data_IF_481411764289
#
_entry.id   IF_481411764289
#
_cell.length_a   1.000
_cell.length_b   1.000
_cell.length_c   1.000
_cell.angle_alpha   90.00
_cell.angle_beta   90.00
_cell.angle_gamma   90.00
#
_symmetry.space_group_name_H-M   'P 1'
#
loop_
_entity.id
_entity.type
_entity.pdbx_description
1 polymer ?
#
# COMPACT_ATOMS: atom_id res chain seq x y z
N UNK A 1 -15.23 11.37 14.64
CA UNK A 1 -16.28 10.80 13.92
C UNK A 1 -17.70 10.85 14.11
N UNK A 2 -17.91 10.47 15.86
CA UNK A 2 -19.76 10.11 15.72
C UNK A 2 -20.09 11.20 15.67
N UNK A 3 -19.69 12.66 16.36
CA UNK A 3 -20.00 14.10 16.41
C UNK A 3 -20.39 14.82 14.63
N UNK A 4 -19.63 13.97 13.91
CA UNK A 4 -19.93 14.39 12.37
C UNK A 4 -21.01 13.53 11.47
N UNK A 5 -21.14 11.91 12.16
CA UNK A 5 -22.22 11.25 11.99
C UNK A 5 -23.12 11.63 11.91
N UNK A 6 -23.79 12.06 13.23
CA UNK A 6 -24.81 12.23 13.77
C UNK A 6 -25.18 13.54 13.34
N UNK A 7 -24.63 14.86 12.92
CA UNK A 7 -24.90 15.85 11.98
C UNK A 7 -24.74 15.49 10.23
N UNK A 8 -24.23 14.37 9.97
CA UNK A 8 -24.64 13.90 8.81
C UNK A 8 -26.16 13.37 8.55
N UNK A 9 -26.50 12.61 9.76
CA UNK A 9 -27.87 11.83 10.00
C UNK A 9 -29.16 12.87 9.69
N UNK A 10 -28.65 13.81 10.41
CA UNK A 10 -29.89 15.30 10.41
C UNK A 10 -29.92 15.94 8.90
N UNK A 11 -29.28 15.31 7.80
CA UNK A 11 -29.28 15.60 6.42
C UNK A 11 -30.67 14.63 5.73
N UNK A 12 -31.29 15.55 5.11
CA UNK A 12 -32.44 14.59 4.47
C UNK A 12 -31.92 14.00 3.05
N UNK A 13 -32.17 12.37 3.30
CA UNK A 13 -31.63 11.46 2.12
C UNK A 13 -32.08 12.03 0.86
N UNK A 14 -32.90 13.06 0.81
CA UNK A 14 -33.79 13.62 -0.60
C UNK A 14 -32.57 14.77 -0.79
N UNK A 15 -32.07 15.02 -0.20
CA UNK A 15 -31.28 16.34 -1.10
C UNK A 15 -29.62 15.98 -1.21
N UNK A 16 -29.56 15.32 -0.85
CA UNK A 16 -27.78 14.69 -1.48
C UNK A 16 -27.68 13.34 -1.79
N UNK A 17 -27.19 13.34 -3.11
CA UNK A 17 -26.75 12.26 -3.90
C UNK A 17 -25.83 11.41 -3.44
N UNK A 18 -26.24 9.59 -3.11
CA UNK A 18 -25.35 9.09 -2.80
C UNK A 18 -23.64 9.37 -2.75
N UNK A 19 -23.40 8.92 -3.97
CA UNK A 19 -21.62 9.92 -4.26
C UNK A 19 -21.28 10.97 -3.52
N UNK A 20 -22.12 12.14 -3.34
CA UNK A 20 -21.54 13.35 -2.42
C UNK A 20 -21.21 12.77 -0.97
N UNK A 21 -22.41 11.70 -0.36
CA UNK A 21 -22.78 11.34 1.01
C UNK A 21 -21.33 10.45 1.42
N UNK A 22 -20.99 9.58 0.51
CA UNK A 22 -19.88 8.92 0.37
C UNK A 22 -18.40 9.42 0.45
N UNK A 23 -18.71 10.74 -0.23
CA UNK A 23 -17.53 11.54 -0.19
C UNK A 23 -17.50 12.72 0.83
N UNK A 24 -18.74 12.67 1.72
CA UNK A 24 -18.50 13.74 3.26
C UNK A 24 -18.39 12.56 4.51
N UNK A 25 -18.63 11.53 4.06
CA UNK A 25 -17.79 10.29 4.92
C UNK A 25 -16.22 10.26 5.13
N UNK A 26 -15.56 11.01 4.31
CA UNK A 26 -14.08 10.50 4.06
C UNK A 26 -13.13 11.51 5.54
N UNK A 27 -12.08 11.11 5.99
CA UNK A 27 -11.78 11.53 7.06
C UNK A 27 -11.32 13.12 6.20
N UNK A 28 -11.24 12.66 5.41
CA UNK A 28 -10.75 14.59 4.23
C UNK A 28 -11.80 15.61 4.38
N UNK A 29 -13.08 15.21 4.12
CA UNK A 29 -14.09 16.05 3.85
C UNK A 29 -14.89 16.21 5.05
N UNK A 30 -14.48 15.05 6.17
CA UNK A 30 -14.94 15.40 7.63
C UNK A 30 -14.01 16.06 8.66
N UNK A 31 -12.97 16.44 8.14
CA UNK A 31 -12.07 17.38 8.98
C UNK A 31 -12.42 18.99 8.50
N UNK A 32 -12.48 18.92 6.75
CA UNK A 32 -13.06 20.76 6.52
C UNK A 32 -14.77 20.66 7.35
N UNK A 33 -15.08 19.96 7.20
CA UNK A 33 -16.86 19.98 8.13
C UNK A 33 -17.00 20.86 9.20
N UNK A 34 -15.72 19.51 10.15
CA UNK A 34 -15.73 19.88 11.37
C UNK A 34 -14.53 21.32 11.55
N UNK A 35 -13.86 21.82 10.56
CA UNK A 35 -13.18 23.17 10.83
C UNK A 35 -14.09 24.16 10.40
N UNK A 36 -14.56 24.19 9.36
CA UNK A 36 -15.95 25.46 8.98
C UNK A 36 -16.82 25.38 10.02
N UNK A 37 -17.90 24.28 10.86
CA UNK A 37 -18.03 24.14 12.38
C UNK A 37 -17.79 25.39 13.32
N UNK A 38 -16.52 25.03 13.24
CA UNK A 38 -16.26 26.12 14.57
C UNK A 38 -15.63 27.23 13.99
N UNK A 39 -15.85 27.76 12.69
CA UNK A 39 -15.82 29.08 12.47
C UNK A 39 -17.51 29.91 12.58
N UNK A 40 -18.46 29.37 12.61
CA UNK A 40 -19.70 29.76 12.64
C UNK A 40 -19.79 31.19 13.40
N UNK A 41 -19.19 31.06 14.46
CA UNK A 41 -19.48 32.80 15.05
C UNK A 41 -18.55 34.29 14.51
N UNK A 42 -17.18 33.20 13.55
CA UNK A 42 -16.30 34.25 12.62
C UNK A 42 -17.06 34.61 11.05
N UNK A 43 -18.18 33.72 10.43
CA UNK A 43 -18.67 33.85 9.86
C UNK A 43 -19.67 34.98 9.45
N UNK A 44 -20.48 34.61 10.95
CA UNK A 44 -21.75 35.86 11.33
C UNK A 44 -21.26 37.19 11.51
N UNK A 45 -19.73 37.26 12.04
CA UNK A 45 -19.51 38.97 12.54
C UNK A 45 -18.38 39.58 11.33
N UNK A 46 -17.74 38.47 10.43
CA UNK A 46 -16.44 38.93 9.20
C UNK A 46 -16.88 38.47 8.45
N UNK A 47 -17.84 37.75 8.06
CA UNK A 47 -18.34 37.34 6.65
C UNK A 47 -17.41 35.68 6.07
N UNK A 48 -17.51 35.02 4.68
CA UNK A 48 -17.14 33.93 4.55
C UNK A 48 -15.59 33.62 4.38
N UNK A 49 -15.38 34.82 3.72
CA UNK A 49 -13.99 35.32 3.34
C UNK A 49 -13.37 35.07 4.58
N UNK A 50 -13.44 35.42 5.96
CA UNK A 50 -12.85 35.93 6.92
C UNK A 50 -13.00 34.36 7.50
N UNK A 51 -14.33 33.34 7.51
CA UNK A 51 -14.60 32.68 8.25
C UNK A 51 -13.46 31.28 6.93
N UNK A 52 -13.73 31.42 6.00
CA UNK A 52 -12.61 30.45 4.89
C UNK A 52 -11.49 30.77 5.37
N UNK A 53 -10.54 31.73 5.82
CA UNK A 53 -9.15 31.82 6.26
C UNK A 53 -8.75 30.66 7.49
N UNK A 54 -9.81 31.24 8.11
CA UNK A 54 -9.93 30.43 9.64
C UNK A 54 -10.10 29.23 9.52
N UNK A 55 -11.10 28.47 8.81
CA UNK A 55 -11.45 27.17 8.44
C UNK A 55 -10.16 26.14 8.18
N UNK A 56 -9.53 27.23 6.74
CA UNK A 56 -8.29 26.41 6.56
C UNK A 56 -6.96 26.41 7.28
N UNK A 57 -6.95 27.67 7.85
CA UNK A 57 -5.63 27.59 8.87
C UNK A 57 -5.54 26.41 9.77
N UNK A 58 -7.01 26.46 10.13
CA UNK A 58 -7.60 25.13 11.22
C UNK A 58 -7.20 23.55 11.01
N UNK A 59 -7.86 23.49 9.68
CA UNK A 59 -7.66 22.12 9.25
C UNK A 59 -6.16 21.80 8.65
N UNK A 60 -5.16 23.03 8.08
CA UNK A 60 -4.01 22.53 7.74
C UNK A 60 -3.33 22.34 9.21
N UNK A 61 -3.36 23.37 10.54
CA UNK A 61 -3.30 22.86 11.32
C UNK A 61 -3.05 21.90 12.39
N UNK A 62 -4.30 20.97 12.17
CA UNK A 62 -4.64 19.47 12.45
C UNK A 62 -3.86 18.58 11.20
N UNK A 63 -4.20 18.91 10.78
CA UNK A 63 -2.82 17.97 9.32
C UNK A 63 -1.44 17.95 9.67
N UNK A 64 -1.17 19.31 9.96
CA UNK A 64 0.53 19.27 10.33
C UNK A 64 0.70 18.52 11.57
N UNK A 65 -0.24 18.45 12.89
CA UNK A 65 -0.04 17.45 13.87
C UNK A 65 -0.24 16.12 13.51
N UNK A 66 -0.87 15.84 12.63
CA UNK A 66 -1.04 14.33 12.27
C UNK A 66 0.56 14.06 12.02
N UNK A 67 0.85 14.60 10.85
CA UNK A 67 1.74 14.43 10.16
C UNK A 67 2.99 14.16 11.39
N UNK A 68 2.96 14.78 12.30
CA UNK A 68 4.22 15.04 13.64
C UNK A 68 3.64 14.04 14.54
N UNK A 69 2.85 13.49 14.29
CA UNK A 69 2.25 12.73 16.01
C UNK A 69 3.17 11.03 15.60
N UNK A 70 3.72 10.83 16.50
CA UNK A 70 4.37 9.43 17.07
C UNK A 70 2.80 8.87 16.75
N UNK A 71 2.90 8.01 15.84
CA UNK A 71 1.83 6.93 16.05
C UNK A 71 2.06 5.30 16.34
N UNK A 72 1.21 4.40 16.41
CA UNK A 72 1.71 3.59 17.14
C UNK A 72 1.50 2.31 15.33
N UNK A 73 1.80 1.05 15.51
CA UNK A 73 2.67 0.63 14.15
C UNK A 73 0.81 0.44 13.34
N UNK A 74 -0.13 -0.01 13.84
CA UNK A 74 -1.52 0.27 13.16
C UNK A 74 -2.36 1.08 12.91
N UNK A 75 -1.58 2.41 12.92
CA UNK A 75 -2.35 4.02 12.48
C UNK A 75 -1.36 4.30 11.79
N UNK A 76 -1.85 4.51 10.90
CA UNK A 76 -0.74 5.37 9.41
C UNK A 76 -1.49 6.64 9.43
N UNK A 77 -1.28 7.94 9.62
CA UNK A 77 -2.38 9.14 9.09
C UNK A 77 -2.15 8.99 8.19
N UNK A 78 -0.63 9.15 6.84
CA UNK A 78 -0.39 9.38 5.31
C UNK A 78 -1.93 8.56 4.90
N UNK A 79 -2.53 7.37 5.18
CA UNK A 79 -3.43 6.32 4.74
C UNK A 79 -4.93 7.51 4.70
N UNK A 80 -5.53 8.32 5.93
CA UNK A 80 -5.91 9.16 6.21
C UNK A 80 -6.20 10.41 5.40
N UNK A 81 -4.98 10.71 5.13
CA UNK A 81 -5.06 11.95 3.98
C UNK A 81 -3.93 12.57 3.51
N UNK A 82 -4.00 13.04 2.27
CA UNK A 82 -3.03 13.42 1.37
C UNK A 82 -1.90 14.39 1.77
N UNK A 83 -2.73 15.45 2.27
CA UNK A 83 -1.77 16.62 2.67
C UNK A 83 -0.77 15.98 3.67
N UNK A 84 -1.08 14.86 4.86
CA UNK A 84 -0.31 14.48 5.64
C UNK A 84 0.93 13.25 4.92
N UNK A 85 0.83 12.63 3.90
CA UNK A 85 1.59 12.49 2.93
C UNK A 85 2.43 13.32 2.40
N UNK A 86 2.27 14.21 1.96
CA UNK A 86 2.46 15.31 1.69
C UNK A 86 3.59 16.21 2.22
N UNK A 87 3.05 16.19 3.75
CA UNK A 87 4.16 16.83 4.60
C UNK A 87 4.88 16.05 4.76
N UNK A 88 4.71 15.11 5.25
CA UNK A 88 5.76 13.87 5.91
C UNK A 88 7.05 13.73 4.17
N UNK A 89 6.73 13.89 3.24
CA UNK A 89 7.58 14.28 2.04
C UNK A 89 7.98 15.55 1.76
N UNK A 90 7.51 16.73 2.48
CA UNK A 90 8.06 17.90 2.09
C UNK A 90 7.97 18.16 0.77
N UNK A 91 6.43 18.14 0.75
CA UNK A 91 6.01 18.78 -0.54
C UNK A 91 5.94 20.15 -0.31
N UNK A 92 5.99 21.00 -1.48
CA UNK A 92 6.06 22.12 -1.76
C UNK A 92 4.72 23.15 -1.18
N UNK A 93 4.79 23.98 -0.38
CA UNK A 93 4.12 24.81 0.48
C UNK A 93 2.63 24.93 -0.65
N UNK A 94 3.60 25.29 -2.00
CA UNK A 94 2.20 25.63 -3.26
C UNK A 94 0.95 24.62 -3.13
N UNK A 95 1.72 23.10 -3.49
CA UNK A 95 0.84 22.48 -3.82
C UNK A 95 0.14 21.41 -2.67
N UNK A 96 0.67 22.19 -1.11
CA UNK A 96 -0.30 21.72 -0.28
C UNK A 96 -1.39 22.68 -0.16
N UNK A 97 -0.89 23.83 -0.29
CA UNK A 97 -2.13 25.10 -0.17
C UNK A 97 -3.52 24.71 -1.36
N UNK A 98 -3.43 24.24 -2.41
CA UNK A 98 -3.44 24.41 -3.69
C UNK A 98 -4.67 23.01 -3.30
N UNK A 99 -3.78 21.78 -2.45
CA UNK A 99 -4.59 20.84 -2.81
C UNK A 99 -5.45 20.54 -1.34
N UNK A 100 -5.09 21.82 -0.92
CA UNK A 100 -6.22 22.02 0.35
C UNK A 100 -7.36 22.76 0.07
N UNK A 101 -7.20 23.92 -0.72
CA UNK A 101 -8.38 24.51 -1.16
C UNK A 101 -9.35 23.85 -2.40
N UNK A 102 -8.97 22.73 -3.07
CA UNK A 102 -9.60 22.10 -4.19
C UNK A 102 -9.91 21.27 -3.21
N UNK A 103 -9.84 21.04 -1.83
CA UNK A 103 -11.12 20.54 -0.94
C UNK A 103 -12.04 21.17 -0.25
N UNK A 104 -11.64 22.39 -0.17
CA UNK A 104 -12.36 23.36 0.50
C UNK A 104 -13.28 23.60 -0.80
N UNK A 105 -13.02 23.83 -2.33
CA UNK A 105 -13.80 24.19 -3.46
C UNK A 105 -14.86 22.98 -3.80
N UNK A 106 -14.84 21.63 -3.22
CA UNK A 106 -15.55 20.18 -3.78
C UNK A 106 -17.14 20.86 -3.69
N UNK A 107 -17.95 20.45 -4.54
CA UNK A 107 -19.44 20.30 -4.76
C UNK A 107 -20.35 19.85 -3.76
N UNK A 108 -19.37 18.26 -3.02
CA UNK A 108 -20.03 17.96 -1.89
C UNK A 108 -20.29 18.98 -1.00
N UNK A 109 -20.01 20.55 -0.48
CA UNK A 109 -20.07 21.37 0.81
C UNK A 109 -21.09 22.19 -0.04
N UNK A 110 -21.95 21.89 -0.70
CA UNK A 110 -22.80 22.55 -1.63
C UNK A 110 -24.02 22.36 -0.73
N UNK A 111 -24.57 21.73 0.02
CA UNK A 111 -25.51 20.99 1.14
C UNK A 111 -26.46 22.16 2.00
N UNK A 112 -25.03 22.67 2.46
CA UNK A 112 -25.87 23.85 3.73
C UNK A 112 -24.90 25.16 3.34
N UNK A 113 -25.98 26.74 3.72
CA UNK A 113 -25.64 27.51 3.03
C UNK A 113 -24.38 28.36 3.60
N UNK A 114 -24.11 27.78 4.75
CA UNK A 114 -22.64 28.69 5.19
C UNK A 114 -21.34 27.56 4.98
N UNK A 115 -21.44 26.21 4.13
CA UNK A 115 -20.83 25.64 3.73
C UNK A 115 -20.47 25.88 2.11
N UNK A 116 -21.49 26.17 1.29
CA UNK A 116 -21.68 26.45 0.47
C UNK A 116 -21.01 27.92 0.02
N UNK A 117 -20.99 28.71 0.80
CA UNK A 117 -20.47 30.51 0.51
C UNK A 117 -19.02 30.05 0.97
N UNK A 118 -19.04 29.30 2.03
CA UNK A 118 -17.20 29.16 2.22
C UNK A 118 -16.64 28.60 0.90
N UNK A 119 -17.15 27.48 0.23
CA UNK A 119 -16.68 26.75 -1.29
C UNK A 119 -16.60 27.98 -2.28
N UNK A 120 -17.72 28.87 -2.18
CA UNK A 120 -17.85 29.82 -3.20
C UNK A 120 -16.51 30.72 -3.50
N UNK A 121 -15.98 30.99 -2.06
CA UNK A 121 -14.69 31.90 -1.98
C UNK A 121 -13.58 30.62 -1.98
N UNK A 122 -13.69 29.41 -2.01
CA UNK A 122 -12.18 28.57 -2.00
C UNK A 122 -12.38 28.87 -3.42
N UNK A 123 -13.19 28.59 -4.68
CA UNK A 123 -13.56 28.40 -5.98
C UNK A 123 -12.47 29.57 -6.27
N UNK A 124 -13.23 30.51 -5.72
CA UNK A 124 -12.36 31.85 -6.58
C UNK A 124 -11.33 31.87 -6.37
N UNK A 125 -10.97 31.67 -5.01
CA UNK A 125 -9.69 31.41 -4.85
C UNK A 125 -8.91 30.60 -5.44
N UNK A 126 -9.25 29.77 -6.14
CA UNK A 126 -8.74 28.45 -7.05
C UNK A 126 -8.36 29.41 -8.52
N UNK A 127 -9.23 29.86 -9.06
CA UNK A 127 -9.15 30.63 -10.41
C UNK A 127 -8.36 32.11 -10.56
N UNK A 128 -8.00 32.39 -9.31
CA UNK A 128 -6.69 33.71 -9.58
C UNK A 128 -5.62 32.49 -9.03
N UNK A 129 -5.31 31.56 -9.10
CA UNK A 129 -4.42 31.05 -8.87
C UNK A 129 -3.57 30.89 -10.23
N UNK A 130 -1.81 31.82 -10.37
CA UNK A 130 -1.64 31.68 -11.73
C UNK A 130 -0.99 30.43 -12.01
N UNK A 131 -0.49 30.14 -13.07
CA UNK A 131 0.59 29.40 -13.63
C UNK A 131 1.87 29.10 -13.07
N UNK A 132 2.19 30.14 -12.85
CA UNK A 132 3.64 30.60 -12.38
C UNK A 132 3.91 30.57 -10.84
N UNK A 133 2.44 30.16 -9.86
CA UNK A 133 2.73 30.14 -8.88
C UNK A 133 2.16 28.70 -8.45
N UNK A 134 1.75 27.89 -9.10
CA UNK A 134 1.87 26.24 -9.03
C UNK A 134 1.90 25.57 -10.27
N UNK A 135 2.96 25.07 -10.43
CA UNK A 135 3.13 24.04 -11.21
C UNK A 135 2.38 22.75 -11.63
N UNK A 136 1.56 22.44 -12.83
CA UNK A 136 0.40 21.75 -12.70
C UNK A 136 0.93 20.25 -12.92
N UNK A 137 2.18 20.42 -13.45
CA UNK A 137 2.92 18.87 -13.67
C UNK A 137 3.32 18.18 -12.50
N UNK A 138 4.22 19.31 -11.87
CA UNK A 138 4.50 18.93 -10.83
C UNK A 138 3.14 18.44 -9.61
N UNK A 139 2.10 19.47 -9.67
CA UNK A 139 1.18 19.00 -8.76
C UNK A 139 0.38 17.60 -8.97
N UNK A 140 0.15 16.99 -10.01
CA UNK A 140 0.08 15.55 -10.80
C UNK A 140 0.83 14.19 -10.41
N UNK A 141 2.16 14.69 -10.75
CA UNK A 141 3.48 13.81 -10.31
C UNK A 141 3.35 13.45 -8.54
N UNK A 142 2.82 14.75 -7.43
CA UNK A 142 2.53 14.44 -6.42
C UNK A 142 1.60 14.03 -5.85
N UNK A 143 0.62 13.85 -6.59
CA UNK A 143 -0.43 13.14 -6.88
C UNK A 143 -0.79 11.87 -6.95
N UNK A 144 0.11 11.66 -8.25
CA UNK A 144 0.45 10.37 -8.46
C UNK A 144 1.35 9.38 -7.41
N UNK A 145 1.84 9.93 -7.00
CA UNK A 145 2.97 9.71 -6.03
C UNK A 145 2.42 9.10 -5.43
N UNK A 146 0.96 9.65 -4.33
CA UNK A 146 -0.05 9.05 -3.30
C UNK A 146 -0.63 8.00 -3.80
N UNK A 147 -1.70 8.10 -5.12
CA UNK A 147 -2.41 7.19 -5.55
C UNK A 147 -1.32 5.71 -5.80
N UNK A 148 0.30 5.74 -5.60
CA UNK A 148 1.14 4.74 -6.11
C UNK A 148 1.34 4.11 -4.85
N UNK A 149 1.04 5.02 -3.41
CA UNK A 149 1.61 4.83 -1.89
C UNK A 149 0.09 3.94 -1.25
N UNK A 150 -1.11 4.48 -2.39
CA UNK A 150 -2.66 4.08 -1.74
C UNK A 150 -2.37 2.47 -2.41
N UNK A 151 -1.99 2.53 -3.60
CA UNK A 151 -1.99 0.93 -4.56
C UNK A 151 -0.88 0.74 -4.07
N UNK A 152 0.48 0.76 -3.91
CA UNK A 152 1.22 -0.53 -3.09
C UNK A 152 0.50 -0.88 -1.64
N UNK A 153 0.32 -0.21 -0.93
CA UNK A 153 -0.76 -0.63 0.38
C UNK A 153 -1.78 -1.41 0.44
N UNK A 154 -2.67 -1.45 -0.50
CA UNK A 154 -3.46 -2.22 -1.11
C UNK A 154 -2.66 -3.39 -1.66
N UNK A 155 -1.94 -3.67 -2.19
CA UNK A 155 -1.11 -5.19 -2.52
C UNK A 155 -0.31 -5.46 -1.43
N UNK A 156 0.02 -4.94 -0.52
CA UNK A 156 0.28 -5.26 0.65
C UNK A 156 -0.27 -6.04 1.53
N UNK A 157 -1.51 -5.19 1.93
CA UNK A 157 -2.51 -5.69 2.90
C UNK A 157 -3.21 -6.88 2.08
N UNK A 158 -3.29 -7.16 0.92
CA UNK A 158 -4.14 -8.07 0.23
C UNK A 158 -3.48 -9.72 0.00
N UNK A 159 -1.78 -9.13 0.10
CA UNK A 159 -0.70 -10.28 0.28
C UNK A 159 -1.24 -10.90 1.77
N UNK A 160 -0.98 -10.01 2.66
CA UNK A 160 -1.04 -10.01 3.61
C UNK A 160 -2.07 -10.86 4.54
N UNK A 161 -3.44 -10.26 4.05
CA UNK A 161 -4.65 -10.99 4.19
C UNK A 161 -4.66 -12.66 3.61
N UNK A 162 -4.14 -12.99 2.47
CA UNK A 162 -3.78 -14.23 2.14
C UNK A 162 -2.96 -14.51 2.14
N UNK A 163 -2.20 -13.98 2.89
CA UNK A 163 -1.08 -14.87 4.10
C UNK A 163 -1.65 -15.86 5.28
N UNK A 164 -2.13 -14.85 5.61
CA UNK A 164 -3.36 -15.48 6.71
C UNK A 164 -4.48 -16.65 6.69
N UNK A 165 -5.17 -16.59 5.33
CA UNK A 165 -5.60 -17.71 4.76
C UNK A 165 -4.94 -18.56 4.35
N UNK A 166 -3.55 -18.49 4.22
CA UNK A 166 -2.78 -19.84 3.91
C UNK A 166 -2.97 -19.78 2.21
N UNK A 167 -3.23 -19.33 1.59
CA UNK A 167 -3.42 -19.19 0.22
C UNK A 167 -2.11 -18.34 -0.32
N UNK A 168 -0.59 -19.21 -0.24
CA UNK A 168 0.73 -18.87 -0.30
C UNK A 168 1.02 -18.50 -1.95
N UNK A 169 0.55 -19.34 -2.99
CA UNK A 169 0.64 -18.90 -4.30
C UNK A 169 -0.05 -17.47 -4.82
N UNK A 170 -0.59 -17.36 -4.49
CA UNK A 170 -1.52 -15.85 -4.83
C UNK A 170 -0.95 -14.95 -3.87
N UNK A 171 -0.85 -15.08 -2.49
CA UNK A 171 0.07 -14.04 -1.54
C UNK A 171 1.58 -13.73 -2.48
N UNK A 172 2.23 -14.13 -2.66
CA UNK A 172 3.29 -13.70 -3.06
C UNK A 172 3.27 -13.52 -4.79
N UNK A 173 2.39 -13.26 -5.57
CA UNK A 173 2.18 -12.26 -6.34
C UNK A 173 1.54 -10.81 -6.02
N UNK A 174 0.95 -10.62 -4.82
CA UNK A 174 0.39 -9.71 -4.49
C UNK A 174 2.13 -8.77 -3.57
N UNK A 175 2.73 -9.59 -3.18
CA UNK A 175 3.93 -9.16 -2.19
C UNK A 175 4.87 -9.16 -2.82
N UNK A 176 5.09 -9.81 -4.57
CA UNK A 176 5.75 -9.24 -5.16
C UNK A 176 5.62 -7.97 -5.95
N UNK A 177 4.71 -7.42 -5.98
CA UNK A 177 3.95 -6.06 -7.08
C UNK A 177 4.24 -4.89 -5.86
N UNK A 178 3.90 -5.52 -4.80
CA UNK A 178 3.72 -4.40 -3.53
C UNK A 178 5.36 -4.03 -3.22
N UNK A 179 6.58 -5.07 -3.29
CA UNK A 179 8.10 -5.12 -2.88
C UNK A 179 8.33 -3.88 -4.00
N UNK A 180 7.98 -4.23 -5.35
CA UNK A 180 8.54 -3.20 -6.85
C UNK A 180 7.91 -1.72 -6.51
N UNK A 181 6.91 -1.50 -6.32
CA UNK A 181 6.24 -0.20 -6.15
C UNK A 181 6.83 0.35 -5.06
N UNK A 182 6.77 -0.37 -3.84
CA UNK A 182 7.46 0.21 -3.06
C UNK A 182 8.39 0.73 -3.03
N UNK A 183 9.62 -0.10 -4.03
CA UNK A 183 10.86 0.74 -4.14
C UNK A 183 10.98 1.82 -4.89
N UNK A 184 9.90 1.89 -5.55
CA UNK A 184 10.28 2.47 -6.71
C UNK A 184 9.69 4.41 -5.93
N UNK A 185 8.90 4.14 -4.58
CA UNK A 185 8.70 4.85 -3.80
C UNK A 185 9.53 5.52 -2.86
N UNK A 186 10.32 4.67 -2.77
CA UNK A 186 11.20 5.08 -1.65
C UNK A 186 12.69 5.57 -1.83
N UNK A 187 12.92 5.52 -3.71
CA UNK A 187 13.72 6.15 -4.43
C UNK A 187 13.59 7.89 -4.60
N UNK A 188 12.35 8.10 -3.96
CA UNK A 188 11.99 9.24 -4.27
C UNK A 188 11.98 9.45 -2.74
N UNK A 189 12.19 9.12 -1.51
CA UNK A 189 12.34 9.41 -0.18
C UNK A 189 12.11 8.36 0.53
N UNK A 190 12.14 8.42 1.92
CA UNK A 190 11.75 7.32 3.20
C UNK A 190 10.83 7.29 3.58
N UNK A 191 10.03 8.45 3.35
CA UNK A 191 8.76 8.38 3.86
C UNK A 191 7.40 8.71 2.67
N UNK A 192 8.18 7.69 1.83
CA UNK A 192 7.27 7.88 0.46
C UNK A 192 6.52 6.58 0.22
N UNK A 193 7.17 5.28 0.92
CA UNK A 193 6.66 4.20 1.28
C UNK A 193 6.36 3.31 2.91
N UNK A 194 6.55 1.82 2.51
CA UNK A 194 6.05 0.97 3.58
C UNK A 194 7.26 0.62 4.04
N UNK A 195 7.26 -0.05 5.57
CA UNK A 195 8.93 -0.79 5.31
C UNK A 195 9.38 -1.85 4.80
N UNK A 196 10.58 -1.96 4.08
CA UNK A 196 11.17 -2.71 3.53
C UNK A 196 11.32 -4.37 3.82
N UNK A 197 11.75 -4.33 5.08
CA UNK A 197 12.01 -5.33 6.04
C UNK A 197 10.69 -6.13 6.21
N UNK A 198 9.78 -5.49 6.64
CA UNK A 198 8.11 -6.17 6.54
C UNK A 198 7.84 -6.99 5.58
N UNK A 199 7.94 -6.13 4.27
CA UNK A 199 7.63 -6.59 3.36
C UNK A 199 8.33 -7.76 2.88
N UNK A 200 9.82 -7.50 3.11
CA UNK A 200 10.77 -8.87 2.37
C UNK A 200 10.17 -9.94 3.81
N UNK A 201 10.04 -9.20 4.93
CA UNK A 201 9.97 -11.17 5.77
C UNK A 201 8.86 -11.76 5.13
N UNK A 202 7.46 -11.26 5.14
CA UNK A 202 6.33 -12.14 4.37
C UNK A 202 6.77 -12.97 3.13
N UNK A 203 7.35 -11.74 2.13
CA UNK A 203 7.60 -12.64 1.31
C UNK A 203 8.89 -14.13 1.16
N UNK A 204 9.85 -13.72 2.08
CA UNK A 204 10.62 -15.35 2.86
C UNK A 204 9.84 -16.00 3.03
N UNK A 205 8.88 -15.89 4.25
CA UNK A 205 7.75 -16.93 4.76
C UNK A 205 7.05 -17.13 3.66
N UNK A 206 6.49 -16.93 2.87
CA UNK A 206 5.58 -17.30 1.61
C UNK A 206 5.94 -18.35 1.19
N UNK A 207 7.78 -18.00 0.60
CA UNK A 207 8.20 -19.01 -0.44
C UNK A 207 8.80 -20.30 0.77
N UNK A 208 9.31 -19.86 1.74
CA UNK A 208 9.89 -21.30 2.82
C UNK A 208 8.09 -22.16 3.38
N UNK A 209 7.18 -21.54 3.65
CA UNK A 209 6.17 -22.27 4.16
C UNK A 209 5.94 -23.10 2.88
N UNK A 210 5.69 -22.60 1.75
CA UNK A 210 4.98 -23.49 0.71
C UNK A 210 6.42 -24.24 0.23
N UNK A 211 7.72 -24.53 0.14
CA UNK A 211 8.73 -25.14 0.42
C UNK A 211 8.49 -26.23 0.96
N UNK A 212 7.72 -26.38 2.58
CA UNK A 212 7.72 -26.91 3.62
C UNK A 212 6.38 -27.89 3.40
N UNK A 213 5.30 -27.09 2.87
CA UNK A 213 4.15 -27.76 2.34
C UNK A 213 4.67 -28.73 1.24
N UNK A 214 4.91 -28.53 0.20
CA UNK A 214 4.89 -29.18 -1.06
C UNK A 214 6.22 -30.44 -0.42
N UNK A 215 7.29 -30.38 0.40
CA UNK A 215 7.72 -31.03 0.99
C UNK A 215 7.54 -32.22 1.58
N UNK A 216 6.17 -31.76 2.45
CA UNK A 216 5.07 -32.54 3.49
C UNK A 216 4.13 -33.95 2.51
N UNK A 217 3.95 -32.78 0.73
CA UNK A 217 2.82 -33.90 0.15
C UNK A 217 3.95 -34.75 -0.80
N UNK A 218 5.48 -34.16 -1.16
CA UNK A 218 6.15 -35.17 -2.38
C UNK A 218 6.53 -36.83 -0.88
N UNK A 219 6.69 -36.02 0.41
CA UNK A 219 7.11 -36.76 1.48
C UNK A 219 5.69 -38.11 1.82
N UNK A 220 4.59 -37.53 1.53
CA UNK A 220 3.68 -38.52 1.63
C UNK A 220 3.31 -39.26 0.09
N UNK A 221 4.09 -39.27 -0.61
CA UNK A 221 4.16 -40.11 -2.11
C UNK A 221 4.56 -41.15 -1.65
N UNK A 222 4.02 -42.34 -1.65
CA UNK A 222 4.72 -43.76 -1.74
C UNK A 222 5.56 -44.19 -2.38
N UNK A 223 5.28 -44.16 -3.95
CA UNK A 223 5.97 -44.17 -4.86
C UNK A 223 7.23 -43.37 -4.87
N UNK A 224 8.31 -44.28 -5.02
CA UNK A 224 9.40 -43.28 -4.96
C UNK A 224 9.79 -42.62 -6.89
N UNK A 225 9.42 -43.34 -7.59
CA UNK A 225 9.65 -42.37 -8.99
C UNK A 225 8.74 -41.31 -9.16
N UNK A 226 6.98 -41.17 -8.62
CA UNK A 226 6.50 -40.26 -8.34
C UNK A 226 6.91 -39.18 -7.49
N UNK A 227 7.35 -39.72 -6.46
CA UNK A 227 8.20 -38.47 -5.36
C UNK A 227 9.11 -37.56 -6.20
N UNK A 228 9.76 -38.33 -6.62
CA UNK A 228 10.92 -37.92 -7.60
C UNK A 228 10.36 -37.56 -9.06
N UNK A 229 9.35 -37.32 -9.47
CA UNK A 229 8.90 -36.27 -10.53
C UNK A 229 7.97 -35.00 -9.68
N UNK A 230 7.58 -35.03 -8.80
CA UNK A 230 7.02 -34.23 -7.78
C UNK A 230 8.36 -32.94 -7.74
N UNK A 231 9.64 -33.64 -7.14
CA UNK A 231 10.70 -32.65 -6.97
C UNK A 231 11.20 -32.31 -8.46
N UNK A 232 11.04 -32.83 -9.47
CA UNK A 232 11.40 -32.05 -10.81
C UNK A 232 10.67 -30.91 -11.58
N UNK A 233 9.31 -31.52 -11.31
CA UNK A 233 8.10 -30.84 -11.52
C UNK A 233 8.23 -29.17 -10.80
N UNK A 234 8.90 -29.05 -9.11
CA UNK A 234 9.52 -28.03 -8.40
C UNK A 234 10.17 -26.93 -9.18
N UNK A 235 11.06 -27.99 -10.38
CA UNK A 235 12.12 -26.77 -10.78
C UNK A 235 11.63 -26.13 -12.31
N UNK A 236 10.52 -26.41 -12.90
CA UNK A 236 10.04 -25.49 -13.80
C UNK A 236 9.17 -24.34 -13.11
N UNK A 237 8.14 -25.08 -11.99
CA UNK A 237 7.57 -23.92 -11.34
C UNK A 237 8.14 -23.15 -10.55
N UNK A 238 9.29 -23.00 -10.14
CA UNK A 238 10.36 -22.53 -9.18
C UNK A 238 10.99 -21.66 -9.98
N UNK A 239 11.39 -21.60 -11.34
CA UNK A 239 12.06 -21.19 -12.14
C UNK A 239 11.14 -20.31 -12.45
N UNK A 240 10.02 -20.63 -12.65
CA UNK A 240 8.81 -19.40 -13.37
C UNK A 240 9.23 -17.80 -11.98
N UNK A 241 9.22 -18.14 -10.86
CA UNK A 241 9.26 -17.63 -9.61
C UNK A 241 10.35 -16.78 -8.69
N UNK A 242 11.08 -17.70 -8.94
CA UNK A 242 12.69 -16.69 -8.77
C UNK A 242 12.68 -15.83 -10.05
N UNK A 243 12.59 -16.13 -11.42
CA UNK A 243 12.69 -15.11 -12.29
C UNK A 243 11.85 -13.75 -12.67
N UNK A 244 11.02 -13.92 -11.05
CA UNK A 244 9.96 -12.56 -11.04
C UNK A 244 11.08 -11.26 -10.15
N UNK A 245 12.01 -11.67 -9.85
CA UNK A 245 12.40 -10.73 -8.72
C UNK A 245 13.93 -9.96 -9.67
N UNK A 246 13.22 -8.80 -10.17
CA UNK A 246 14.01 -8.16 -10.53
C UNK A 246 15.92 -7.88 -9.89
N UNK A 247 15.51 -7.39 -8.68
CA UNK A 247 16.56 -6.67 -7.75
C UNK A 247 17.24 -8.33 -7.34
N UNK A 248 18.78 -7.79 -8.00
CA UNK A 248 19.96 -8.80 -7.99
C UNK A 248 20.47 -9.21 -6.20
N UNK A 249 20.05 -8.31 -5.45
CA UNK A 249 19.93 -8.78 -4.02
C UNK A 249 19.41 -9.61 -3.14
N UNK A 250 17.73 -9.46 -3.88
CA UNK A 250 16.94 -10.47 -3.12
C UNK A 250 17.00 -11.58 -4.32
N UNK A 251 17.56 -11.57 -5.60
CA UNK A 251 18.01 -13.00 -6.64
C UNK A 251 19.10 -14.00 -5.73
N UNK A 252 20.42 -12.87 -4.85
CA UNK A 252 21.41 -13.58 -3.97
C UNK A 252 20.57 -14.05 -3.05
N UNK A 253 19.76 -13.65 -2.25
CA UNK A 253 19.11 -14.26 -1.02
C UNK A 253 17.88 -15.23 -1.87
N UNK A 254 17.06 -15.45 -2.77
CA UNK A 254 16.60 -16.51 -3.03
C UNK A 254 17.84 -17.90 -3.40
N UNK A 255 18.49 -17.27 -4.22
CA UNK A 255 19.48 -18.29 -4.23
C UNK A 255 20.39 -18.86 -3.16
N UNK A 256 20.49 -17.86 -2.26
CA UNK A 256 21.45 -18.50 -0.59
C UNK A 256 20.36 -19.54 0.21
N UNK A 257 19.06 -19.49 -0.02
CA UNK A 257 17.60 -20.16 0.27
C UNK A 257 18.29 -21.60 0.05
N UNK A 258 17.88 -21.54 -1.45
CA UNK A 258 17.80 -22.54 -2.48
C UNK A 258 19.32 -23.26 -2.43
N UNK A 259 20.68 -22.80 -2.01
CA UNK A 259 21.41 -23.44 -1.70
C UNK A 259 21.63 -24.19 -0.58
N UNK A 260 21.45 -23.52 0.33
CA UNK A 260 21.20 -24.18 1.68
C UNK A 260 20.40 -25.30 1.48
N UNK A 261 19.34 -25.20 0.84
CA UNK A 261 18.40 -26.58 0.51
C UNK A 261 18.82 -27.77 -0.07
N UNK A 262 19.64 -27.50 -1.45
CA UNK A 262 19.96 -28.59 -2.17
C UNK A 262 20.92 -28.97 -1.59
N UNK A 263 21.90 -28.46 -0.72
CA UNK A 263 23.00 -28.75 0.23
C UNK A 263 22.63 -29.91 1.37
N UNK A 264 21.66 -29.57 1.63
CA UNK A 264 20.63 -30.41 2.49
C UNK A 264 20.10 -31.68 2.07
N UNK A 265 19.47 -31.64 0.89
CA UNK A 265 19.13 -32.10 0.11
C UNK A 265 20.02 -33.58 -0.72
N UNK A 266 20.84 -33.14 -1.07
CA UNK A 266 21.96 -33.72 -1.66
C UNK A 266 22.81 -34.49 -0.60
N UNK A 267 22.60 -34.17 0.71
CA UNK A 267 23.32 -34.68 1.99
C UNK A 267 22.18 -35.50 2.74
N UNK A 268 20.99 -35.94 2.22
CA UNK A 268 19.98 -36.59 2.60
C UNK A 268 19.40 -38.22 2.02
N UNK A 269 19.98 -37.73 0.60
CA UNK A 269 19.89 -39.09 -0.69
C UNK A 269 21.27 -39.95 -0.32
N UNK A 270 21.08 -41.23 -0.18
CA UNK A 270 22.29 -42.32 0.56
C UNK A 270 22.88 -42.99 -1.05
N UNK A 271 21.93 -42.54 -2.38
CA UNK A 271 22.74 -43.09 -3.45
C UNK A 271 23.51 -42.38 -3.93
N UNK A 272 24.55 -42.65 -4.45
CA UNK A 272 25.84 -41.73 -5.06
C UNK A 272 25.44 -41.16 -6.36
N UNK A 273 24.62 -42.02 -6.91
CA UNK A 273 24.69 -41.85 -8.65
C UNK A 273 24.13 -41.00 -8.74
N UNK A 274 22.94 -40.92 -7.50
CA UNK A 274 21.85 -39.12 -7.35
C UNK A 274 22.06 -38.41 -7.07
N UNK A 275 23.09 -38.04 -5.56
CA UNK A 275 23.54 -36.66 -5.39
C UNK A 275 24.41 -36.47 -6.74
N UNK A 276 25.21 -37.06 -7.43
CA UNK A 276 25.92 -36.98 -8.56
C UNK A 276 24.71 -36.10 -9.76
N UNK A 277 24.05 -36.81 -9.67
CA UNK A 277 23.15 -35.85 -10.82
C UNK A 277 22.29 -34.69 -10.18
N UNK A 278 22.10 -34.69 -8.79
CA UNK A 278 21.37 -33.32 -8.45
C UNK A 278 22.39 -32.51 -8.37
N UNK A 279 23.59 -32.85 -8.01
CA UNK A 279 25.07 -31.65 -7.99
C UNK A 279 24.78 -31.16 -9.30
N UNK A 280 25.22 -32.33 -10.17
CA UNK A 280 25.44 -32.06 -11.95
C UNK A 280 24.33 -31.01 -12.44
N UNK A 281 23.07 -31.31 -11.70
CA UNK A 281 21.62 -30.41 -12.29
C UNK A 281 21.65 -28.49 -11.72
N UNK A 282 22.39 -29.13 -9.89
CA UNK A 282 22.84 -28.05 -9.31
C UNK A 282 23.58 -26.38 -9.86
N UNK A 283 24.62 -27.55 -10.44
CA UNK A 283 25.70 -26.79 -11.13
C UNK A 283 25.30 -26.20 -12.55
N UNK A 284 24.36 -27.03 -13.29
CA UNK A 284 23.94 -26.69 -14.61
C UNK A 284 22.65 -25.77 -14.43
N UNK A 285 21.77 -25.43 -13.17
CA UNK A 285 20.89 -24.77 -12.98
C UNK A 285 21.48 -23.36 -12.34
N UNK A 286 22.42 -23.19 -12.09
CA UNK A 286 23.01 -22.07 -11.20
C UNK A 286 23.84 -20.89 -11.81
N UNK A 287 24.14 -20.98 -13.11
CA UNK A 287 24.71 -20.00 -14.38
C UNK A 287 22.69 -19.21 -14.62
N UNK A 288 22.58 -20.39 -15.01
CA UNK A 288 20.97 -20.09 -15.59
C UNK A 288 19.96 -19.00 -14.79
N UNK A 289 20.72 -19.72 -13.39
CA UNK A 289 19.52 -18.79 -12.19
C UNK A 289 20.17 -17.24 -11.85
N UNK A 290 21.57 -17.55 -12.38
CA UNK A 290 22.42 -16.13 -12.37
C UNK A 290 22.00 -15.18 -13.06
N UNK A 291 21.72 -15.40 -14.37
CA UNK A 291 21.57 -14.72 -15.85
C UNK A 291 20.66 -14.88 -16.39
N UNK A 292 19.37 -14.52 -15.38
CA UNK A 292 17.83 -14.93 -15.72
C UNK A 292 17.83 -13.15 -16.57
N UNK A 293 17.99 -11.93 -17.29
CA UNK A 293 17.87 -11.00 -17.91
C UNK A 293 16.91 -11.51 -18.61
N UNK A 294 17.20 -12.64 -19.76
CA UNK A 294 15.78 -12.89 -20.71
C UNK A 294 14.60 -13.64 -20.71
N UNK A 295 14.27 -13.94 -19.25
CA UNK A 295 12.93 -14.65 -18.83
C UNK A 295 12.18 -13.38 -17.72
N UNK A 296 12.79 -12.36 -17.54
CA UNK A 296 11.72 -11.33 -16.80
C UNK A 296 10.54 -11.16 -17.58
N UNK A 297 10.21 -11.06 -19.46
CA UNK A 297 8.80 -10.87 -19.50
C UNK A 297 7.73 -11.92 -19.05
N UNK A 298 7.49 -12.62 -17.79
CA UNK A 298 6.70 -13.65 -18.02
C UNK A 298 5.51 -13.13 -16.74
N UNK A 299 5.30 -12.00 -16.19
CA UNK A 299 4.25 -11.74 -15.75
C UNK A 299 3.87 -9.98 -16.81
N UNK A 300 2.51 -9.75 -17.73
CA UNK A 300 2.64 -9.29 -18.35
C UNK A 300 1.78 -8.13 -17.50
N UNK A 301 0.83 -8.25 -16.56
CA UNK A 301 -0.03 -7.51 -15.84
C UNK A 301 0.00 -7.59 -14.40
N UNK A 302 -0.11 -6.46 -13.90
CA UNK A 302 -0.45 -6.55 -12.26
C UNK A 302 -2.31 -7.19 -11.98
N UNK A 303 -1.98 -7.60 -10.67
CA UNK A 303 -3.44 -8.10 -10.38
C UNK A 303 -3.95 -6.87 -9.91
N UNK A 304 -5.71 -7.20 -11.18
CA UNK A 304 -6.66 -5.89 -10.93
C UNK A 304 -7.03 -5.79 -9.28
N UNK A 305 -6.83 -4.24 -9.47
CA UNK A 305 -7.55 -4.04 -7.95
C UNK A 305 -8.96 -3.72 -7.89
N UNK A 306 -9.26 -4.41 -7.06
CA UNK A 306 -11.17 -3.44 -6.63
C UNK A 306 -11.22 -2.10 -6.25
N UNK A 307 -12.31 -1.67 -6.51
CA UNK A 307 -12.50 0.04 -6.14
C UNK A 307 -12.33 0.16 -5.00
N UNK A 308 -11.50 0.43 -4.30
CA UNK A 308 -11.27 1.18 -2.86
C UNK A 308 -11.46 2.43 -2.58
N UNK A 309 -12.18 2.39 -1.23
CA UNK A 309 -12.25 3.42 -0.47
C UNK A 309 -11.37 3.95 0.83
N UNK A 310 -11.00 5.22 0.90
CA UNK A 310 -9.82 5.50 1.78
C UNK A 310 -10.25 5.18 3.38
N UNK A 311 -11.27 5.09 3.66
CA UNK A 311 -11.94 4.58 4.93
C UNK A 311 -11.73 2.61 4.69
N UNK A 312 -12.00 2.44 4.07
CA UNK A 312 -11.71 0.68 4.11
C UNK A 312 -10.23 0.70 4.30
N UNK A 313 -9.74 1.13 3.11
CA UNK A 313 -8.03 0.86 3.22
C UNK A 313 -7.35 1.14 4.43
N UNK A 314 -8.05 2.14 5.41
CA UNK A 314 -7.72 2.22 6.61
C UNK A 314 -8.22 1.54 7.95
N UNK A 315 -9.28 1.11 7.58
CA UNK A 315 -9.73 -0.12 8.49
C UNK A 315 -8.83 -1.37 8.14
N UNK A 316 -8.50 -1.97 6.85
CA UNK A 316 -8.15 -3.15 7.07
C UNK A 316 -6.31 -2.94 7.43
N UNK A 317 -6.17 -1.67 6.82
CA UNK A 317 -4.26 -1.45 7.36
C UNK A 317 -4.27 -1.72 9.03
N UNK A 318 -4.91 -0.83 9.75
CA UNK A 318 -5.47 -1.43 11.15
C UNK A 318 -5.54 -2.81 11.95
N UNK A 319 -6.51 -3.67 10.69
CA UNK A 319 -6.78 -4.48 11.24
C UNK A 319 -5.36 -5.78 10.85
N UNK A 320 -4.95 -6.05 9.61
CA UNK A 320 -4.18 -5.97 9.55
C UNK A 320 -2.78 -6.53 10.57
N UNK A 321 -2.80 -5.25 10.53
CA UNK A 321 -1.13 -4.77 11.74
C UNK A 321 -1.39 -5.35 12.75
N UNK A 322 -2.23 -5.02 13.17
CA UNK A 322 -2.84 -5.32 14.54
C UNK A 322 -2.94 -7.34 14.88
N UNK A 323 -3.10 -8.03 13.63
CA UNK A 323 -3.28 -9.49 13.77
C UNK A 323 -2.09 -9.92 13.17
N UNK A 324 -0.65 -9.03 12.63
CA UNK A 324 0.65 -9.56 12.77
C UNK A 324 1.10 -9.24 14.33
N UNK A 325 0.93 -8.01 15.01
CA UNK A 325 1.25 -8.41 16.12
C UNK A 325 1.14 -9.24 17.10
N UNK A 326 -0.45 -9.61 16.97
CA UNK A 326 -0.89 -10.92 18.02
C UNK A 326 -0.60 -12.09 17.43
N UNK A 327 0.24 -12.82 16.51
CA UNK A 327 0.91 -13.32 15.93
C UNK A 327 1.79 -13.97 16.80
N UNK A 328 2.18 -14.56 17.60
CA UNK A 328 3.19 -15.35 17.91
C UNK A 328 4.22 -15.31 17.79
N UNK A 329 5.38 -14.72 18.36
CA UNK A 329 6.74 -14.86 17.63
C UNK A 329 6.84 -16.38 17.59
N UNK A 330 7.22 -16.83 16.10
CA UNK A 330 7.48 -17.85 16.42
C UNK A 330 8.33 -18.85 17.06
N UNK A 331 8.27 -19.78 18.25
CA UNK A 331 8.97 -20.44 19.26
C UNK A 331 10.44 -20.18 18.42
N UNK A 332 11.01 -19.98 19.81
CA UNK A 332 12.59 -19.95 20.12
C UNK A 332 13.33 -21.43 19.51
#
# INVERSE_FOLDING_TARGET
>A
MEVARAKLELIKPEEVNMEEYEVMLTPAMQGILMAIDRTRSVCDRCGPEAAFFKAFTMEYARLLRFAQEDTPPETDHRLQHVIVYLIQNHAPKSILERTLLEQFAHRSLGFDQRCKSIMEVARAKLELIKPEEVNMEEYEIWHQDYRNFQETTFYLLTGLELFQKRSYAETLMYLIYAHQYNKELLLKGSYRGHSEELIAHYRRQCLLVRDSHYRRQCLLVRDSHYRRQCLLVRDSHYRRQCLLVRDSHYRRQCLLVRDSHYRRQCLLVRDSHYRRQLQEKLTDFLPKLLDCSTEIRSFRDPPKLPSYCTLELCERFSRVVCSLSRSPADGR
#
